data_IF_288425686368
#
_entry.id   IF_288425686368
#
_cell.length_a   1.000
_cell.length_b   1.000
_cell.length_c   1.000
_cell.angle_alpha   90.00
_cell.angle_beta   90.00
_cell.angle_gamma   90.00
#
_symmetry.space_group_name_H-M   'P 1'
#
loop_
_entity.id
_entity.type
_entity.pdbx_description
1 polymer ?
#
# COMPACT_ATOMS: atom_id res chain seq x y z
N UNK A 1 67.04 -35.04 11.61
CA UNK A 1 65.61 -35.42 12.05
C UNK A 1 64.77 -34.21 11.98
N UNK A 2 64.56 -33.22 11.09
CA UNK A 2 63.96 -32.17 10.91
C UNK A 2 62.36 -32.62 11.04
N UNK A 3 61.67 -31.47 11.73
CA UNK A 3 60.07 -31.82 12.33
C UNK A 3 59.39 -30.79 10.91
N UNK A 4 58.51 -31.53 10.27
CA UNK A 4 58.13 -30.54 9.48
C UNK A 4 56.82 -30.40 10.21
N UNK A 5 56.62 -28.66 10.48
CA UNK A 5 55.23 -28.40 10.87
C UNK A 5 54.02 -28.34 9.98
N UNK A 6 53.18 -29.17 10.07
CA UNK A 6 51.78 -29.35 8.91
C UNK A 6 50.24 -28.42 9.70
N UNK A 7 50.97 -26.98 9.27
CA UNK A 7 49.90 -26.11 9.24
C UNK A 7 48.70 -26.87 8.23
N UNK A 8 47.37 -26.94 9.24
CA UNK A 8 45.83 -27.15 8.40
C UNK A 8 45.48 -25.95 7.50
N UNK A 9 45.83 -25.89 6.29
CA UNK A 9 45.09 -25.15 5.42
C UNK A 9 43.72 -25.48 5.53
N UNK A 10 43.17 -24.55 6.42
CA UNK A 10 40.95 -24.87 6.57
C UNK A 10 41.03 -23.30 5.66
N UNK A 11 41.31 -23.35 4.17
CA UNK A 11 41.02 -22.63 3.22
C UNK A 11 39.41 -22.85 2.84
N UNK A 12 38.73 -22.04 2.67
CA UNK A 12 36.95 -22.07 2.30
C UNK A 12 37.31 -22.37 0.91
N UNK A 13 36.33 -23.28 0.22
CA UNK A 13 36.79 -23.50 -1.29
C UNK A 13 36.16 -22.22 -1.89
N UNK A 14 36.94 -21.91 -3.07
CA UNK A 14 37.18 -20.60 -3.53
C UNK A 14 38.21 -19.90 -3.78
N UNK A 15 38.47 -19.36 -4.84
CA UNK A 15 39.98 -18.11 -4.78
C UNK A 15 39.71 -17.10 -3.61
N UNK A 16 40.22 -16.24 -3.30
CA UNK A 16 40.72 -15.12 -1.91
C UNK A 16 39.45 -14.24 -2.23
N UNK A 17 38.97 -13.77 -1.71
CA UNK A 17 37.78 -12.75 -1.59
C UNK A 17 38.71 -11.35 -2.38
N UNK A 18 38.15 -10.72 -3.50
CA UNK A 18 38.93 -9.95 -3.71
C UNK A 18 38.35 -8.98 -3.19
N UNK A 19 39.11 -7.89 -2.17
CA UNK A 19 38.63 -6.69 -1.29
C UNK A 19 38.40 -5.52 -3.14
N UNK A 20 39.30 -5.44 -3.46
CA UNK A 20 39.14 -4.81 -4.87
C UNK A 20 37.81 -5.00 -5.67
N UNK A 21 37.29 -5.74 -5.55
CA UNK A 21 35.86 -5.85 -5.87
C UNK A 21 34.28 -5.22 -5.40
N UNK A 22 34.34 -4.69 -3.99
CA UNK A 22 33.42 -4.10 -3.45
C UNK A 22 33.26 -3.04 -3.90
N UNK A 23 32.20 -2.84 -4.28
CA UNK A 23 31.85 -0.99 -5.32
C UNK A 23 31.81 -0.74 -4.18
N UNK A 24 32.47 0.44 -4.05
CA UNK A 24 32.76 1.30 -2.63
C UNK A 24 31.45 2.55 -2.62
N UNK A 25 30.40 1.96 -2.32
CA UNK A 25 29.04 3.00 -2.35
C UNK A 25 28.90 3.99 -1.33
N UNK A 26 29.94 5.03 -1.32
CA UNK A 26 30.42 5.88 -0.25
C UNK A 26 29.10 7.09 -0.19
N UNK A 27 27.51 6.36 0.55
CA UNK A 27 26.60 7.23 0.44
C UNK A 27 26.87 8.60 1.33
N UNK A 28 26.72 9.71 1.35
CA UNK A 28 27.08 10.42 2.84
C UNK A 28 25.92 10.33 3.59
N UNK A 29 26.10 9.92 4.56
CA UNK A 29 24.85 9.88 5.90
C UNK A 29 24.52 11.45 5.90
N UNK A 30 23.25 11.51 5.61
CA UNK A 30 22.32 12.81 5.16
C UNK A 30 21.79 13.69 3.78
N UNK A 31 22.78 13.62 2.81
CA UNK A 31 22.64 13.44 1.80
C UNK A 31 20.90 13.35 1.23
N UNK A 32 20.33 12.41 1.79
CA UNK A 32 18.75 11.83 0.87
C UNK A 32 17.83 12.53 1.17
N UNK A 33 17.37 13.53 0.30
CA UNK A 33 16.37 14.46 0.25
C UNK A 33 14.74 13.13 -0.20
N UNK A 34 14.49 12.40 0.95
CA UNK A 34 12.93 12.06 1.06
C UNK A 34 11.88 12.51 -0.01
N UNK A 35 12.39 14.01 -0.19
CA UNK A 35 11.16 14.64 -0.72
C UNK A 35 11.10 14.48 -2.53
N UNK A 36 12.33 14.37 -2.93
CA UNK A 36 12.87 14.25 -4.35
C UNK A 36 12.74 12.75 -4.70
N UNK A 37 13.13 12.09 -3.78
CA UNK A 37 13.18 10.46 -3.93
C UNK A 37 11.42 9.68 -3.97
N UNK A 38 10.72 10.50 -3.48
CA UNK A 38 9.53 10.36 -3.11
C UNK A 38 8.69 11.05 -4.42
N UNK A 39 9.41 11.95 -4.87
CA UNK A 39 8.31 12.42 -6.34
C UNK A 39 9.28 11.63 -7.85
N UNK A 40 10.61 11.44 -7.57
CA UNK A 40 10.70 10.24 -8.81
C UNK A 40 10.28 8.91 -8.55
N UNK A 41 9.61 8.61 -7.86
CA UNK A 41 8.99 7.09 -7.28
C UNK A 41 7.23 7.36 -7.60
N UNK A 42 7.10 8.69 -7.58
CA UNK A 42 5.22 8.87 -8.38
C UNK A 42 4.41 8.86 -6.77
N UNK A 43 5.44 9.01 -5.72
CA UNK A 43 5.12 9.39 -4.31
C UNK A 43 4.07 10.54 -3.78
N UNK A 44 3.00 11.27 -4.05
CA UNK A 44 2.72 12.08 -3.65
C UNK A 44 2.76 12.56 -2.29
N UNK A 45 2.86 13.82 -1.84
CA UNK A 45 2.87 14.49 -0.55
C UNK A 45 1.68 14.09 0.06
N UNK A 46 1.83 13.61 1.74
CA UNK A 46 0.34 13.87 2.37
C UNK A 46 0.07 15.01 2.38
N UNK A 47 -1.28 15.28 1.54
CA UNK A 47 -2.19 16.43 1.75
C UNK A 47 -3.57 15.82 2.52
N UNK A 48 -4.09 17.28 2.96
CA UNK A 48 -5.50 16.84 3.48
C UNK A 48 -6.20 16.50 2.69
N UNK A 49 -6.96 15.77 2.83
CA UNK A 49 -7.78 15.29 1.50
C UNK A 49 -8.88 15.85 1.22
N UNK A 50 -9.46 16.74 0.45
CA UNK A 50 -10.26 18.19 -0.01
C UNK A 50 -11.40 16.84 -0.10
N UNK A 51 -12.75 16.78 0.56
CA UNK A 51 -14.06 16.24 0.80
C UNK A 51 -14.91 16.33 -0.74
N UNK A 52 -14.72 17.85 -0.61
CA UNK A 52 -15.99 18.25 -1.67
C UNK A 52 -15.13 18.00 -3.24
N UNK A 53 -13.68 17.73 -3.02
CA UNK A 53 -13.01 17.81 -4.66
C UNK A 53 -13.07 16.52 -5.03
N UNK A 54 -12.85 15.57 -4.08
CA UNK A 54 -13.62 13.61 -4.09
C UNK A 54 -14.84 13.49 -4.63
N UNK A 55 -16.02 13.91 -3.88
CA UNK A 55 -17.39 14.35 -4.08
C UNK A 55 -17.36 14.41 -5.55
N UNK A 56 -16.77 15.79 -6.27
CA UNK A 56 -17.19 15.92 -7.67
C UNK A 56 -16.65 15.23 -8.54
N UNK A 57 -15.35 14.50 -7.97
CA UNK A 57 -14.87 13.87 -8.80
C UNK A 57 -15.71 12.10 -8.66
N UNK A 58 -16.12 12.03 -7.97
CA UNK A 58 -17.03 10.67 -8.21
C UNK A 58 -18.29 11.15 -8.16
N UNK A 59 -18.70 12.01 -8.22
CA UNK A 59 -20.27 12.18 -9.45
C UNK A 59 -19.67 12.47 -10.84
N UNK A 60 -18.57 13.29 -11.06
CA UNK A 60 -18.36 12.67 -12.65
C UNK A 60 -18.11 11.23 -13.34
N UNK A 61 -17.55 10.60 -12.82
CA UNK A 61 -16.93 9.25 -13.10
C UNK A 61 -18.42 8.56 -13.84
N UNK A 62 -18.34 7.64 -14.72
CA UNK A 62 -19.23 6.49 -14.91
C UNK A 62 -19.13 5.64 -14.20
N UNK A 63 -20.33 4.79 -14.07
CA UNK A 63 -20.55 3.67 -13.24
C UNK A 63 -19.41 2.66 -13.37
N UNK A 64 -18.20 2.06 -12.12
CA UNK A 64 -17.66 1.48 -12.70
C UNK A 64 -17.78 0.07 -13.19
N UNK A 65 -17.10 -0.63 -13.61
CA UNK A 65 -17.86 -2.23 -14.25
C UNK A 65 -17.59 -2.99 -12.86
N UNK A 66 -18.60 -4.01 -12.38
CA UNK A 66 -18.59 -4.94 -11.60
C UNK A 66 -17.38 -5.50 -11.28
N UNK A 67 -16.32 -6.01 -10.16
CA UNK A 67 -15.50 -7.18 -10.52
C UNK A 67 -15.96 -8.33 -10.86
N UNK A 68 -14.96 -8.72 -11.88
CA UNK A 68 -14.97 -10.43 -12.20
C UNK A 68 -14.13 -10.79 -11.15
N UNK A 69 -14.67 -11.15 -9.97
CA UNK A 69 -13.86 -12.29 -9.28
C UNK A 69 -14.96 -13.10 -8.82
N UNK A 70 -14.79 -14.03 -8.57
CA UNK A 70 -16.00 -15.11 -8.02
C UNK A 70 -15.80 -14.80 -6.64
N UNK A 71 -15.18 -14.44 -5.95
CA UNK A 71 -15.11 -14.35 -4.77
C UNK A 71 -15.51 -13.08 -3.98
N UNK A 72 -15.54 -12.18 -4.81
CA UNK A 72 -16.16 -10.87 -4.35
C UNK A 72 -17.91 -11.41 -3.94
N UNK A 73 -18.59 -10.94 -2.50
CA UNK A 73 -19.76 -10.83 -2.17
C UNK A 73 -20.36 -9.84 -2.63
N UNK A 74 -19.90 -8.87 -3.32
CA UNK A 74 -20.86 -7.47 -3.86
C UNK A 74 -19.76 -6.46 -4.84
N UNK A 75 -19.62 -7.00 -6.10
CA UNK A 75 -18.64 -6.70 -7.63
C UNK A 75 -18.66 -5.21 -7.44
N UNK A 76 -19.80 -4.97 -7.19
CA UNK A 76 -20.27 -3.41 -7.77
C UNK A 76 -20.12 -2.63 -6.42
N UNK A 77 -20.06 -2.82 -5.07
CA UNK A 77 -19.50 -1.88 -4.17
C UNK A 77 -17.89 -1.97 -3.45
N UNK A 78 -17.60 -3.07 -4.58
CA UNK A 78 -15.92 -2.99 -3.94
C UNK A 78 -15.40 -2.36 -4.92
N UNK A 79 -15.62 -2.17 -6.08
CA UNK A 79 -15.29 -1.32 -7.08
C UNK A 79 -15.24 0.32 -7.13
N UNK A 80 -16.66 0.73 -6.09
CA UNK A 80 -16.57 1.70 -5.62
C UNK A 80 -15.31 2.09 -4.50
N UNK A 81 -15.32 1.46 -3.69
CA UNK A 81 -14.59 0.94 -2.91
C UNK A 81 -12.98 1.26 -2.90
N UNK A 82 -12.81 0.01 -4.25
CA UNK A 82 -11.31 0.64 -4.84
C UNK A 82 -11.33 1.87 -5.53
N UNK A 83 -11.94 2.61 -5.94
CA UNK A 83 -11.56 4.12 -6.50
C UNK A 83 -11.44 4.68 -5.85
N UNK A 84 -12.22 4.94 -4.91
CA UNK A 84 -12.03 5.80 -3.99
C UNK A 84 -10.63 5.66 -3.13
N UNK A 85 -10.32 4.18 -3.00
CA UNK A 85 -8.70 3.72 -2.09
C UNK A 85 -8.05 4.49 -2.91
N UNK A 86 -7.81 3.90 -4.19
CA UNK A 86 -6.82 4.51 -5.25
C UNK A 86 -6.72 5.75 -5.48
N UNK A 87 -8.03 6.75 -5.64
CA UNK A 87 -7.31 8.37 -5.77
C UNK A 87 -6.92 8.43 -4.49
N UNK A 88 -7.46 7.78 -3.32
CA UNK A 88 -6.64 8.65 -1.80
C UNK A 88 -5.06 8.16 -1.12
N UNK A 89 -5.17 7.07 -1.73
CA UNK A 89 -3.66 6.62 -1.50
C UNK A 89 -2.60 7.34 -2.80
N UNK A 90 -2.82 7.69 -3.90
CA UNK A 90 -2.27 7.65 -5.34
C UNK A 90 -2.37 9.87 -5.08
N UNK A 91 -3.52 9.89 -4.75
CA UNK A 91 -3.33 12.03 -5.04
C UNK A 91 -2.82 12.06 -4.17
N UNK A 92 -3.65 11.48 -3.16
CA UNK A 92 -3.18 12.54 -1.74
C UNK A 92 -2.84 12.01 -0.65
N UNK A 93 -1.93 10.59 -0.78
CA UNK A 93 -0.80 10.36 -0.22
C UNK A 93 -1.48 9.54 0.98
N UNK A 94 -2.73 9.52 1.49
CA UNK A 94 -3.39 9.05 2.62
C UNK A 94 -3.38 7.31 2.36
N UNK A 95 -2.49 6.41 3.54
CA UNK A 95 -2.67 5.10 3.45
C UNK A 95 -4.15 4.30 3.92
N UNK A 96 -4.74 5.06 4.81
CA UNK A 96 -6.52 4.82 5.65
C UNK A 96 -6.87 5.66 5.44
N UNK A 97 -8.30 5.53 5.00
CA UNK A 97 -10.00 6.20 5.75
C UNK A 97 -10.65 5.95 6.64
N UNK A 98 -11.20 6.67 7.48
CA UNK A 98 -12.07 6.29 8.75
C UNK A 98 -13.80 6.16 8.12
N UNK A 99 -14.35 4.89 8.87
CA UNK A 99 -15.41 4.75 8.57
C UNK A 99 -16.40 5.73 7.83
N UNK A 100 -16.49 6.21 8.86
CA UNK A 100 -17.31 7.82 8.41
C UNK A 100 -17.11 8.72 7.55
N UNK A 101 -15.90 8.70 6.67
CA UNK A 101 -15.47 9.35 5.57
C UNK A 101 -15.65 8.31 4.31
N UNK A 102 -15.79 7.26 4.64
CA UNK A 102 -15.58 5.93 3.50
C UNK A 102 -17.56 5.89 3.15
N UNK A 103 -18.36 6.29 4.69
CA UNK A 103 -19.85 6.32 3.96
C UNK A 103 -19.88 8.01 3.21
N UNK A 104 -19.89 8.77 3.73
CA UNK A 104 -20.02 9.68 3.23
C UNK A 104 -19.16 9.97 1.81
N UNK A 105 -18.26 9.50 1.77
CA UNK A 105 -18.09 9.50 -0.11
C UNK A 105 -18.50 8.48 -0.94
N UNK A 106 -18.72 7.64 -0.68
CA UNK A 106 -19.53 5.83 -1.40
C UNK A 106 -20.42 5.27 -1.02
N UNK A 107 -20.45 5.80 0.58
CA UNK A 107 -22.23 4.75 1.45
C UNK A 107 -23.23 5.04 -0.13
N UNK A 108 -23.76 6.05 -0.32
CA UNK A 108 -24.91 5.77 -1.35
C UNK A 108 -25.07 4.84 -2.31
N UNK A 109 -23.47 5.37 -2.88
CA UNK A 109 -23.13 4.45 -4.22
C UNK A 109 -23.57 3.23 -4.09
N UNK A 110 -22.88 2.58 -2.80
CA UNK A 110 -22.80 0.87 -2.41
C UNK A 110 -23.95 0.88 -1.88
N UNK A 111 -24.98 1.16 -2.06
CA UNK A 111 -26.59 1.23 -1.10
C UNK A 111 -25.90 0.43 0.40
N UNK A 112 -24.81 1.36 1.06
CA UNK A 112 -24.88 1.15 2.57
C UNK A 112 -24.85 2.13 4.07
N UNK A 113 -25.39 2.33 4.80
CA UNK A 113 -24.92 2.81 5.58
C UNK A 113 -24.94 2.18 7.13
N UNK A 114 -23.64 3.07 7.59
CA UNK A 114 -23.39 2.65 9.11
C UNK A 114 -22.91 1.35 9.47
N UNK A 115 -23.32 0.51 10.08
CA UNK A 115 -22.98 -0.72 10.23
C UNK A 115 -22.78 -1.77 9.26
N UNK A 116 -23.98 -1.57 8.14
CA UNK A 116 -23.90 -2.38 7.04
C UNK A 116 -22.36 -2.08 5.97
N UNK A 117 -22.21 -0.72 6.10
CA UNK A 117 -20.66 -0.75 5.57
C UNK A 117 -19.91 -1.11 6.57
N UNK A 118 -19.81 -0.93 7.90
CA UNK A 118 -19.15 -1.58 8.61
C UNK A 118 -18.31 -3.23 8.38
N UNK A 119 -19.52 -3.73 8.64
CA UNK A 119 -19.69 -5.12 8.39
C UNK A 119 -19.43 -5.93 7.20
N UNK A 120 -19.97 -4.88 5.61
CA UNK A 120 -19.24 -5.20 4.06
C UNK A 120 -17.48 -4.59 4.54
N UNK A 121 -16.90 -3.70 5.31
CA UNK A 121 -15.16 -3.24 5.21
C UNK A 121 -14.60 -4.80 6.04
N UNK A 122 -15.12 -5.03 7.02
CA UNK A 122 -14.99 -6.35 7.56
C UNK A 122 -15.06 -7.66 7.13
N UNK A 123 -16.16 -7.98 6.30
CA UNK A 123 -15.47 -8.87 5.48
C UNK A 123 -14.48 -8.58 4.24
N UNK A 124 -14.19 -7.21 3.61
CA UNK A 124 -13.22 -7.36 2.77
C UNK A 124 -11.53 -7.55 3.69
N UNK A 125 -11.70 -6.76 4.82
CA UNK A 125 -10.70 -7.50 6.00
C UNK A 125 -10.22 -9.27 5.59
N UNK A 126 -11.23 -9.51 6.31
CA UNK A 126 -10.84 -11.07 6.70
C UNK A 126 -11.13 -11.79 5.71
N UNK A 127 -11.10 -11.18 4.28
CA UNK A 127 -10.17 -11.92 3.07
C UNK A 127 -9.45 -11.08 2.52
N UNK A 128 -8.67 -10.40 3.08
CA UNK A 128 -6.78 -9.66 3.13
C UNK A 128 -7.31 -9.03 1.86
N UNK A 129 -8.66 -8.08 1.83
CA UNK A 129 -8.31 -6.88 0.45
C UNK A 129 -8.06 -5.73 1.27
N UNK A 130 -8.71 -5.96 2.75
CA UNK A 130 -8.21 -4.12 3.23
C UNK A 130 -7.39 -5.02 5.02
N UNK A 131 -6.52 -3.85 5.15
CA UNK A 131 -6.17 -3.74 6.24
C UNK A 131 -7.36 -2.70 7.36
N UNK A 132 -7.10 -3.27 8.46
CA UNK A 132 -7.71 -2.34 9.76
C UNK A 132 -6.82 -1.97 10.58
N UNK A 133 -6.67 -0.58 10.52
CA UNK A 133 -6.01 0.48 11.06
C UNK A 133 -6.41 0.86 12.08
N UNK A 134 -5.84 0.60 13.55
CA UNK A 134 -6.12 1.26 15.00
C UNK A 134 -5.26 2.58 15.67
N UNK A 135 -5.63 3.55 15.85
CA UNK A 135 -4.89 5.11 16.66
C UNK A 135 -5.39 6.24 16.01
N UNK A 136 -6.59 6.07 15.43
CA UNK A 136 -7.46 7.17 15.48
C UNK A 136 -8.23 7.54 16.40
N UNK A 137 -9.82 8.49 16.10
CA UNK A 137 -10.62 8.58 17.06
C UNK A 137 -11.76 7.24 16.33
N UNK A 138 -11.42 7.25 15.69
CA UNK A 138 -12.49 5.85 14.62
C UNK A 138 -11.78 5.03 13.94
N UNK A 139 -12.09 4.00 13.82
CA UNK A 139 -11.59 2.81 13.10
C UNK A 139 -11.39 3.36 11.31
N UNK A 140 -9.89 3.04 10.88
CA UNK A 140 -10.01 3.05 9.72
C UNK A 140 -9.37 1.92 8.69
N UNK A 141 -9.92 1.99 7.57
CA UNK A 141 -9.51 1.05 6.71
C UNK A 141 -8.32 1.23 5.28
N UNK A 142 -7.41 0.61 5.09
CA UNK A 142 -6.52 0.72 4.09
C UNK A 142 -6.51 -0.47 3.05
N UNK A 143 -6.46 0.60 1.80
CA UNK A 143 -6.69 -1.23 0.97
C UNK A 143 -5.18 -1.44 0.60
N UNK A 144 -4.88 -3.35 0.70
CA UNK A 144 -3.82 -4.56 0.59
C UNK A 144 -3.39 -4.34 -1.15
N UNK A 145 -2.02 -3.59 -1.04
CA UNK A 145 -1.70 -3.24 -2.79
C UNK A 145 -1.99 -4.19 -3.26
N UNK A 146 -1.97 -5.44 -3.30
CA UNK A 146 -2.12 -6.85 -4.38
C UNK A 146 -3.69 -6.73 -4.47
N UNK A 147 -4.45 -6.37 -3.64
CA UNK A 147 -6.11 -6.29 -4.51
C UNK A 147 -6.01 -4.54 -5.42
N UNK A 148 -5.48 -4.00 -5.25
CA UNK A 148 -5.40 -2.95 -6.10
C UNK A 148 -5.31 -3.01 -7.77
N UNK A 149 -4.12 -3.88 -7.62
CA UNK A 149 -4.16 -4.60 -9.13
C UNK A 149 -4.86 -5.98 -9.88
N UNK A 150 -5.67 -6.26 -8.78
CA UNK A 150 -6.92 -7.35 -9.36
C UNK A 150 -7.70 -6.20 -10.66
N UNK A 151 -7.18 -6.54 -11.78
CA UNK A 151 -8.76 -6.21 -12.46
C UNK A 151 -9.41 -7.22 -13.26
#
# INVERSE_FOLDING_TARGET
MTEDESESENGLPGPPPDPSRIPSIVRKVGDLNLASKAEEHGISKKTEPDIKAIMEFLDEIEDPQPLNNNLSGDPMAESWLQILLTLIVREHGHSSLDVGTIELLVGERMNRERIDLEIFLDRLWLMGRLEKVYGGEEVSYSPNPSWLEMK
#
